data_IF_104519348760
#
_entry.id   IF_104519348760
#
_cell.length_a   1.000
_cell.length_b   1.000
_cell.length_c   1.000
_cell.angle_alpha   90.00
_cell.angle_beta   90.00
_cell.angle_gamma   90.00
#
_symmetry.space_group_name_H-M   'P 1'
#
loop_
_entity.id
_entity.type
_entity.pdbx_description
1 polymer ?
#
# COMPACT_ATOMS: atom_id res chain seq x y z
N UNK A 1 3.05 25.75 -8.33
CA UNK A 1 2.68 25.53 -7.82
C UNK A 1 2.79 24.50 -6.84
N UNK A 2 2.98 24.72 -7.26
CA UNK A 2 3.78 23.63 -7.09
C UNK A 2 3.69 23.59 -5.32
N UNK A 3 4.22 24.42 -4.36
CA UNK A 3 4.61 24.42 -3.02
C UNK A 3 3.02 24.03 -2.42
N UNK A 4 1.83 24.53 -2.94
CA UNK A 4 0.92 24.24 -1.99
C UNK A 4 0.18 23.25 -2.30
N UNK A 5 0.49 22.76 -3.53
CA UNK A 5 0.07 21.47 -4.15
C UNK A 5 0.26 20.17 -3.46
N UNK A 6 2.08 20.72 -3.53
CA UNK A 6 3.00 18.98 -2.69
C UNK A 6 2.42 19.38 -1.11
N UNK A 7 2.38 20.29 -0.45
CA UNK A 7 2.01 20.25 0.96
C UNK A 7 0.60 19.54 1.09
N UNK A 8 -0.67 19.94 0.15
CA UNK A 8 -2.15 19.36 -0.04
C UNK A 8 -1.70 17.75 -0.29
N UNK A 9 -1.01 17.58 -0.77
CA UNK A 9 -0.73 15.90 -1.61
C UNK A 9 -0.16 15.32 0.26
N UNK A 10 0.92 15.89 0.98
CA UNK A 10 1.26 15.24 2.01
C UNK A 10 0.74 15.26 2.97
N UNK A 11 -0.67 16.03 3.08
CA UNK A 11 -1.47 16.08 4.19
C UNK A 11 -3.08 15.13 3.91
N UNK A 12 -3.15 14.81 2.74
CA UNK A 12 -4.33 13.72 2.53
C UNK A 12 -4.16 12.49 2.85
N UNK A 13 -4.88 11.62 3.18
CA UNK A 13 -4.71 10.60 4.04
C UNK A 13 -4.77 9.69 2.33
N UNK A 14 -4.80 8.04 2.38
CA UNK A 14 -4.89 7.12 1.27
C UNK A 14 -5.18 6.71 0.42
N UNK A 15 -6.73 7.21 0.65
CA UNK A 15 -7.85 7.51 -0.39
C UNK A 15 -7.40 8.84 -1.14
N UNK A 16 -6.76 9.87 -0.92
CA UNK A 16 -6.61 10.88 -1.99
C UNK A 16 -5.38 10.83 -2.91
N UNK A 17 -4.43 9.65 -2.41
CA UNK A 17 -3.16 9.39 -3.08
C UNK A 17 -3.45 9.20 -4.34
N UNK A 18 -3.19 9.48 -5.19
CA UNK A 18 -3.17 9.26 -6.66
C UNK A 18 -2.66 8.15 -7.34
N UNK A 19 -3.33 7.19 -6.65
CA UNK A 19 -2.65 5.48 -7.16
C UNK A 19 -2.43 5.55 -8.18
N UNK A 20 -3.46 5.91 -9.29
CA UNK A 20 -3.69 5.16 -10.82
C UNK A 20 -2.43 6.00 -11.42
N UNK A 21 -2.15 7.12 -11.38
CA UNK A 21 -1.19 8.35 -12.15
C UNK A 21 -0.04 7.83 -12.01
N UNK A 22 0.48 6.63 -10.63
CA UNK A 22 1.83 6.06 -10.84
C UNK A 22 1.55 4.54 -11.71
N UNK A 23 0.32 3.99 -11.78
CA UNK A 23 0.57 2.70 -12.52
C UNK A 23 -0.35 2.59 -13.72
N UNK A 24 -0.08 4.03 -14.33
CA UNK A 24 -1.19 3.99 -15.66
C UNK A 24 -2.07 2.28 -15.87
N UNK A 25 -2.21 1.80 -17.42
CA UNK A 25 -3.13 0.96 -17.47
C UNK A 25 -2.97 -0.20 -16.79
N UNK A 26 -1.91 -0.97 -16.33
CA UNK A 26 -1.80 -1.82 -14.98
C UNK A 26 -2.88 -1.77 -14.33
N UNK A 27 -3.31 -1.11 -13.71
CA UNK A 27 -4.76 -0.89 -13.04
C UNK A 27 -5.99 -2.07 -13.36
N UNK A 28 -5.69 -2.48 -14.65
CA UNK A 28 -6.76 -2.75 -15.10
C UNK A 28 -6.98 -4.37 -15.71
N UNK A 29 -5.27 -4.66 -15.20
CA UNK A 29 -4.57 -6.12 -15.30
C UNK A 29 -4.78 -7.01 -13.99
N UNK A 30 -5.19 -7.97 -13.61
CA UNK A 30 -5.27 -8.81 -12.68
C UNK A 30 -3.72 -8.70 -11.81
N UNK A 31 -4.31 -8.26 -10.69
CA UNK A 31 -3.38 -8.04 -9.75
C UNK A 31 -1.71 -8.82 -9.65
N UNK A 32 -2.57 -10.60 -10.00
CA UNK A 32 -1.03 -11.12 -10.13
C UNK A 32 -0.50 -11.28 -11.77
N UNK A 33 -0.79 -10.65 -12.36
CA UNK A 33 -0.07 -10.45 -14.13
C UNK A 33 -0.03 -8.91 -13.95
N UNK A 34 -0.03 -7.98 -13.34
CA UNK A 34 -0.05 -6.73 -13.06
C UNK A 34 1.65 -6.44 -12.53
N UNK A 35 2.19 -5.13 -13.36
CA UNK A 35 3.49 -4.91 -13.03
C UNK A 35 4.06 -4.60 -12.00
N UNK A 36 5.03 -4.35 -11.21
CA UNK A 36 5.73 -3.94 -10.35
C UNK A 36 5.29 -2.42 -9.60
N UNK A 37 5.25 -2.17 -10.03
CA UNK A 37 4.85 -0.43 -9.69
C UNK A 37 3.58 -0.50 -9.40
N UNK A 38 2.43 -1.29 -9.48
CA UNK A 38 0.79 -2.02 -8.86
C UNK A 38 0.96 -2.64 -8.39
N UNK A 39 1.88 -3.92 -8.06
CA UNK A 39 1.78 -4.24 -7.02
C UNK A 39 2.98 -3.67 -5.99
N UNK A 40 3.55 -2.42 -5.67
CA UNK A 40 3.68 -1.90 -4.94
C UNK A 40 2.65 -0.97 -4.23
N UNK A 41 2.20 -0.37 -5.42
CA UNK A 41 1.18 0.56 -5.10
C UNK A 41 0.01 0.11 -3.89
N UNK A 42 -0.39 -1.41 -4.09
CA UNK A 42 -1.37 -1.88 -3.21
C UNK A 42 -0.74 -2.21 -1.80
N UNK A 43 0.54 -3.16 -1.98
CA UNK A 43 1.50 -3.16 -0.99
C UNK A 43 1.68 -1.76 0.18
N UNK A 44 2.18 -0.70 -0.39
CA UNK A 44 2.25 0.49 0.40
C UNK A 44 0.84 0.96 0.90
N UNK A 45 0.24 1.12 0.49
CA UNK A 45 -0.88 1.84 0.27
C UNK A 45 -1.66 0.87 1.63
N UNK A 46 -1.45 -0.42 1.77
CA UNK A 46 -1.74 -1.08 2.82
C UNK A 46 -0.99 -0.89 4.07
N UNK A 47 0.22 -0.90 3.92
CA UNK A 47 1.08 -0.63 5.04
C UNK A 47 0.84 1.13 5.50
N UNK A 48 0.07 1.77 4.97
CA UNK A 48 0.20 3.13 5.16
C UNK A 48 -1.29 3.50 6.24
N UNK A 49 -2.12 2.70 5.37
CA UNK A 49 -3.48 2.41 6.28
C UNK A 49 -3.37 1.68 7.88
N UNK A 50 -2.23 0.99 7.59
CA UNK A 50 -2.68 0.38 8.99
C UNK A 50 -1.35 1.15 9.84
N UNK A 51 -0.52 1.57 9.18
CA UNK A 51 0.35 3.14 10.39
C UNK A 51 -0.85 4.43 10.82
N UNK A 52 -1.53 4.34 10.00
CA UNK A 52 -2.61 5.69 10.06
C UNK A 52 -3.55 5.55 11.41
N UNK A 53 -3.69 3.62 11.80
CA UNK A 53 -4.42 3.32 12.67
C UNK A 53 -3.73 2.75 13.94
N UNK A 54 -2.42 3.51 14.28
CA UNK A 54 -1.74 3.51 15.09
C UNK A 54 -1.09 2.47 15.69
N UNK A 55 -0.91 1.19 14.74
CA UNK A 55 -0.27 -0.28 15.38
C UNK A 55 1.56 0.06 14.87
N UNK A 56 1.89 -0.48 15.66
CA UNK A 56 3.05 -0.35 15.69
C UNK A 56 3.72 -1.00 14.39
N UNK A 57 5.20 -0.02 14.62
CA UNK A 57 6.01 -0.48 12.94
C UNK A 57 6.15 -2.03 12.91
N UNK A 58 6.29 -3.24 13.47
CA UNK A 58 6.95 -4.38 13.38
C UNK A 58 5.40 -4.96 12.98
N UNK A 59 4.18 -4.67 13.17
CA UNK A 59 2.74 -5.28 12.72
C UNK A 59 2.54 -4.40 10.77
N UNK A 60 2.67 -3.42 10.80
CA UNK A 60 2.55 -2.78 9.44
C UNK A 60 4.00 -3.40 8.56
N UNK A 61 5.44 -4.27 9.00
CA UNK A 61 6.56 -4.40 8.50
C UNK A 61 6.03 -6.13 7.76
N UNK A 62 5.47 -6.78 9.05
CA UNK A 62 4.78 -8.09 8.99
C UNK A 62 3.91 -8.36 8.55
N UNK A 63 2.77 -6.96 8.12
CA UNK A 63 1.63 -7.26 6.85
C UNK A 63 2.01 -6.60 5.23
N UNK A 64 3.13 -6.09 5.11
CA UNK A 64 3.60 -5.68 4.04
C UNK A 64 4.48 -6.68 3.43
N UNK A 65 4.95 -7.48 4.32
CA UNK A 65 5.71 -8.55 4.02
C UNK A 65 5.19 -9.77 3.38
N UNK A 66 4.15 -10.01 4.22
CA UNK A 66 3.05 -11.01 3.90
C UNK A 66 2.70 -11.10 2.32
N UNK A 67 1.70 -9.63 2.08
CA UNK A 67 1.34 -9.68 0.81
C UNK A 67 1.84 -9.38 -0.24
N UNK A 68 3.40 -9.15 -0.04
CA UNK A 68 4.53 -8.92 -1.15
C UNK A 68 4.66 -10.40 -1.44
N UNK A 69 5.00 -11.22 -0.16
CA UNK A 69 5.70 -13.15 -0.77
C UNK A 69 3.57 -13.22 -1.53
N UNK A 70 2.48 -12.73 -1.40
CA UNK A 70 1.36 -13.14 -2.34
C UNK A 70 1.13 -12.40 -3.33
N UNK A 71 2.22 -11.71 -3.74
CA UNK A 71 2.10 -11.19 -4.93
C UNK A 71 3.13 -11.25 -5.58
N UNK A 72 4.18 -12.27 -5.28
CA UNK A 72 4.97 -12.97 -6.02
C UNK A 72 6.27 -11.62 -5.97
N UNK A 73 7.04 -10.72 -4.97
CA UNK A 73 7.70 -9.71 -4.90
C UNK A 73 8.68 -9.53 -3.96
N UNK A 74 9.41 -8.98 -3.54
CA UNK A 74 10.10 -9.28 -2.43
C UNK A 74 10.28 -7.67 -1.67
N UNK A 75 10.16 -7.74 -0.74
CA UNK A 75 9.93 -5.97 -0.04
C UNK A 75 10.92 -6.23 0.99
N UNK A 76 11.72 -5.22 0.86
CA UNK A 76 12.12 -4.37 2.25
C UNK A 76 12.08 -3.29 2.92
N UNK A 77 11.26 -3.41 3.86
CA UNK A 77 10.30 -1.88 4.66
C UNK A 77 11.12 -1.41 5.61
N UNK A 78 11.00 0.01 5.82
CA UNK A 78 11.37 0.66 6.86
C UNK A 78 10.15 1.99 7.70
N UNK A 79 10.02 1.76 8.30
CA UNK A 79 8.82 2.24 9.00
C UNK A 79 9.37 3.31 10.07
N UNK A 80 9.07 4.27 9.39
CA UNK A 80 9.32 5.52 10.53
C UNK A 80 7.89 6.04 11.95
N UNK A 81 7.94 7.17 12.30
CA UNK A 81 6.87 7.36 13.14
C UNK A 81 5.49 7.45 12.14
N UNK A 82 5.53 8.29 10.89
CA UNK A 82 4.51 8.71 10.30
C UNK A 82 4.75 8.94 9.15
N UNK A 83 6.15 7.70 8.57
CA UNK A 83 5.98 7.43 6.83
C UNK A 83 6.66 5.94 6.85
N UNK A 84 6.53 5.86 5.89
CA UNK A 84 7.24 4.33 5.61
C UNK A 84 7.99 4.67 3.56
N UNK A 85 9.27 3.80 4.12
CA UNK A 85 10.18 3.90 2.51
C UNK A 85 10.50 2.56 2.20
N UNK A 86 10.12 2.18 1.22
CA UNK A 86 10.25 0.55 1.04
C UNK A 86 10.89 0.41 -0.42
N UNK A 87 11.32 -0.83 -0.25
CA UNK A 87 11.74 -1.16 -2.25
C UNK A 87 11.12 -2.44 -2.35
N UNK A 88 10.28 -2.64 -3.89
CA UNK A 88 9.95 -3.83 -4.32
C UNK A 88 10.92 -4.49 -5.32
N UNK A 89 10.99 -5.77 -5.17
CA UNK A 89 12.12 -6.16 -5.98
C UNK A 89 11.57 -7.54 -6.98
N UNK A 90 11.25 -7.72 -8.41
CA UNK A 90 9.97 -8.59 -9.02
C UNK A 90 11.41 -9.43 -9.83
N UNK A 91 12.90 -9.24 -9.59
CA UNK A 91 13.79 -10.09 -10.19
C UNK A 91 14.20 -9.69 -11.60
N UNK A 92 13.58 -8.28 -11.74
CA UNK A 92 14.34 -8.02 -12.91
C UNK A 92 14.14 -6.28 -12.90
N UNK A 93 13.64 -5.67 -12.32
CA UNK A 93 13.10 -4.08 -11.80
C UNK A 93 13.02 -4.13 -9.90
N UNK A 94 13.35 -2.91 -9.42
CA UNK A 94 13.37 -2.17 -8.23
C UNK A 94 12.59 -1.17 -8.53
N UNK A 95 11.57 -0.82 -7.21
CA UNK A 95 10.37 0.37 -7.24
C UNK A 95 11.09 0.74 -6.10
N UNK A 96 11.36 1.81 -5.53
CA UNK A 96 11.36 2.51 -4.13
C UNK A 96 10.40 3.28 -3.78
N UNK A 97 9.62 3.68 -2.92
CA UNK A 97 8.38 4.75 -2.77
C UNK A 97 8.24 4.88 -1.36
N UNK A 98 8.26 6.15 -0.93
CA UNK A 98 8.63 6.92 0.27
C UNK A 98 6.58 7.30 0.86
N UNK A 99 6.53 6.77 1.34
CA UNK A 99 4.34 7.21 1.73
C UNK A 99 4.60 8.18 3.08
N UNK A 100 4.00 9.32 3.25
CA UNK A 100 3.87 9.75 4.42
C UNK A 100 2.08 10.04 5.36
N UNK A 101 1.56 10.29 6.25
CA UNK A 101 0.67 10.67 6.76
C UNK A 101 0.49 11.91 7.40
N UNK A 102 -0.17 12.56 7.07
CA UNK A 102 -0.11 13.41 8.28
C UNK A 102 -1.10 13.50 9.52
N UNK A 103 -1.48 12.56 10.09
CA UNK A 103 -1.87 12.35 11.28
C UNK A 103 -2.23 10.44 11.36
N UNK A 104 -2.00 10.47 12.80
CA UNK A 104 -2.22 8.58 13.11
C UNK A 104 -3.02 8.62 14.02
N UNK A 105 -4.07 7.55 14.73
CA UNK A 105 -4.64 7.64 15.84
C UNK A 105 -5.57 6.99 15.84
N UNK A 106 -6.10 5.61 16.90
CA UNK A 106 -6.21 4.22 17.27
C UNK A 106 -7.31 3.76 16.64
N UNK A 107 -7.47 3.31 15.47
CA UNK A 107 -8.67 2.64 14.98
C UNK A 107 -8.19 1.16 15.01
N UNK A 108 -9.01 0.67 15.55
CA UNK A 108 -8.52 -1.41 15.96
C UNK A 108 -9.86 -1.98 14.89
N UNK A 109 -11.10 -0.90 14.50
CA UNK A 109 -11.58 -1.33 13.99
C UNK A 109 -10.97 -1.39 12.51
N UNK A 110 -10.42 -0.25 12.16
CA UNK A 110 -9.73 -0.27 10.60
C UNK A 110 -8.61 -1.39 10.20
N UNK A 111 -7.81 -1.70 11.70
CA UNK A 111 -6.99 -2.47 11.70
C UNK A 111 -7.51 -3.81 11.71
N UNK A 112 -8.42 -4.57 12.20
CA UNK A 112 -8.73 -5.51 12.17
C UNK A 112 -9.05 -6.15 10.68
N UNK A 113 -9.47 -4.92 10.09
CA UNK A 113 -10.28 -5.40 8.78
C UNK A 113 -9.41 -5.20 7.40
N UNK A 114 -7.95 -4.22 7.98
CA UNK A 114 -6.69 -4.60 7.16
C UNK A 114 -6.03 -6.18 6.98
N UNK A 115 -6.01 -6.67 8.70
CA UNK A 115 -5.51 -7.92 8.80
C UNK A 115 -6.11 -8.46 8.67
N UNK A 116 -7.48 -8.80 8.19
CA UNK A 116 -8.61 -9.83 7.53
C UNK A 116 -8.49 -9.72 6.19
N UNK A 117 -8.29 -8.72 5.70
CA UNK A 117 -7.61 -8.11 3.91
C UNK A 117 -6.47 -8.83 3.90
N UNK A 118 -5.48 -8.89 4.72
CA UNK A 118 -3.77 -9.61 4.34
C UNK A 118 -4.33 -11.02 4.34
N UNK A 119 -5.01 -11.71 5.12
CA UNK A 119 -4.88 -12.74 5.69
C UNK A 119 -5.64 -13.91 4.43
N UNK A 120 -6.81 -13.08 3.92
CA UNK A 120 -7.96 -13.37 2.79
C UNK A 120 -7.18 -13.05 1.42
N UNK A 121 -6.38 -12.31 1.73
CA UNK A 121 -5.75 -11.91 0.40
C UNK A 121 -5.72 -13.22 -1.16
N UNK A 122 -4.81 -14.36 -0.56
CA UNK A 122 -4.57 -15.36 -1.82
C UNK A 122 -5.91 -15.85 -1.82
N UNK A 123 -7.14 -15.86 -1.35
CA UNK A 123 -8.33 -16.44 -1.38
C UNK A 123 -9.42 -15.86 -1.83
N UNK A 124 -9.57 -14.38 -1.83
CA UNK A 124 -10.32 -13.26 -1.96
C UNK A 124 -9.84 -12.43 -3.29
N UNK A 125 -8.39 -11.48 -2.89
CA UNK A 125 -8.21 -10.42 -3.59
C UNK A 125 -7.21 -11.12 -4.50
N UNK A 126 -6.67 -11.73 -4.89
CA UNK A 126 -5.34 -12.17 -5.59
C UNK A 126 -5.69 -12.23 -6.80
N UNK A 127 -7.23 -12.58 -7.47
CA UNK A 127 -7.42 -12.34 -8.48
C UNK A 127 -8.23 -11.33 -9.08
N UNK A 128 -8.18 -10.84 -8.18
CA UNK A 128 -8.92 -9.09 -8.72
C UNK A 128 -7.66 -7.98 -9.58
N UNK A 129 -8.51 -7.19 -9.78
CA UNK A 129 -7.39 -6.19 -10.75
C UNK A 129 -7.19 -5.15 -9.51
N UNK A 130 -5.78 -4.34 -9.93
CA UNK A 130 -5.34 -3.14 -8.89
C UNK A 130 -6.58 -2.39 -8.84
N UNK A 131 -7.25 -2.01 -9.51
CA UNK A 131 -8.51 -0.82 -9.63
C UNK A 131 -9.51 -1.30 -8.66
N UNK A 132 -9.46 -2.61 -9.30
CA UNK A 132 -11.33 -2.84 -8.12
C UNK A 132 -10.40 -3.56 -6.29
N UNK A 133 -9.01 -3.87 -6.16
CA UNK A 133 -8.36 -3.91 -4.58
C UNK A 133 -8.36 -2.55 -4.48
N UNK A 134 -7.91 -1.20 -5.18
CA UNK A 134 -7.81 0.02 -4.72
C UNK A 134 -9.47 0.51 -4.11
N UNK A 135 -10.21 0.01 -5.23
CA UNK A 135 -11.84 0.08 -4.70
C UNK A 135 -12.13 -0.13 -3.50
N UNK A 136 -11.48 -1.56 -3.21
CA UNK A 136 -12.01 -2.16 -2.05
C UNK A 136 -10.55 -1.58 -0.42
N UNK A 137 -9.87 -1.12 -0.65
CA UNK A 137 -9.10 -0.37 0.10
C UNK A 137 -9.67 1.36 0.28
N UNK A 138 -10.43 1.63 -0.36
CA UNK A 138 -11.37 2.88 -0.46
C UNK A 138 -12.29 3.02 1.16
N UNK A 139 -12.62 1.42 1.23
CA UNK A 139 -13.76 0.96 1.98
C UNK A 139 -13.26 1.20 3.44
#
# INVERSE_FOLDING_TARGET
MAKNDYVEIMEKNHMEIPWHDYTGNDSEVLIQQAGLIEKASVIGRVGLIMLSCGTGAWRVRTSMNRLSKELGVTCTVDVGLMSIEFNCFDGKECVSQSLSIANTGVNTSQLYRMEQFVNSFPSQEAHLTGEEIHKRLDE
#
